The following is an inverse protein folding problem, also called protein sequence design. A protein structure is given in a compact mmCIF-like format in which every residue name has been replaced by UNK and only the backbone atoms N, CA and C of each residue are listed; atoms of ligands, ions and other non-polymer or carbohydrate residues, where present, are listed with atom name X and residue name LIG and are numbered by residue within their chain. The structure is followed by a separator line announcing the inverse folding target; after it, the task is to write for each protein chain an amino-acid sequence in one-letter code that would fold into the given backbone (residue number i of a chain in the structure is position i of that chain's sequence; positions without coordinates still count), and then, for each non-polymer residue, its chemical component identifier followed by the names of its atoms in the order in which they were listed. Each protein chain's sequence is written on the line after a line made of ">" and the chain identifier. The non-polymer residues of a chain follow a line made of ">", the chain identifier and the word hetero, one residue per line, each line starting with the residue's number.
data_IF_168084220941
#
_entry.id   IF_168084220941
#
_cell.length_a   1.000
_cell.length_b   1.000
_cell.length_c   1.000
_cell.angle_alpha   90.00
_cell.angle_beta   90.00
_cell.angle_gamma   90.00
#
_symmetry.space_group_name_H-M   'P 1'
#
loop_
_entity.id
_entity.type
_entity.pdbx_description
1 polymer ?
#
# COMPACT_ATOMS: atom_id res chain seq x y z
N UNK A 1 -15.48 14.00 -6.88
CA UNK A 1 -14.71 13.38 -7.87
C UNK A 1 -15.38 12.06 -7.98
N UNK A 2 -15.24 12.04 -9.76
CA UNK A 2 -16.03 10.67 -10.32
C UNK A 2 -15.91 9.37 -9.96
N UNK A 3 -15.95 8.70 -8.84
CA UNK A 3 -15.76 7.23 -8.32
C UNK A 3 -15.80 6.27 -9.43
N UNK A 4 -16.58 6.69 -10.43
CA UNK A 4 -17.06 5.48 -11.68
C UNK A 4 -15.40 5.47 -12.34
N UNK A 5 -14.74 6.36 -12.56
CA UNK A 5 -13.25 6.11 -13.28
C UNK A 5 -12.18 5.26 -12.56
N UNK A 6 -12.34 5.25 -11.00
CA UNK A 6 -11.41 4.73 -10.04
C UNK A 6 -11.82 2.82 -10.39
N UNK A 7 -13.27 2.79 -10.06
CA UNK A 7 -13.92 1.69 -9.85
C UNK A 7 -13.52 0.55 -11.21
N UNK A 8 -14.12 1.58 -12.47
CA UNK A 8 -13.83 0.97 -13.87
C UNK A 8 -12.07 0.38 -14.06
N UNK A 9 -10.93 1.37 -13.55
CA UNK A 9 -9.74 1.30 -13.64
C UNK A 9 -9.58 -0.23 -12.69
N UNK A 10 -10.13 -0.33 -11.46
CA UNK A 10 -9.64 -1.52 -10.72
C UNK A 10 -10.13 -2.70 -11.62
N UNK A 11 -11.85 -2.64 -11.96
CA UNK A 11 -12.76 -3.75 -12.46
C UNK A 11 -11.65 -3.94 -13.45
N UNK A 12 -11.68 -3.32 -14.38
CA UNK A 12 -10.75 -3.87 -15.91
C UNK A 12 -9.52 -4.35 -15.30
N UNK A 13 -8.92 -3.57 -14.81
CA UNK A 13 -7.52 -4.14 -14.04
C UNK A 13 -7.30 -5.10 -13.44
N UNK A 14 -8.02 -5.35 -12.77
CA UNK A 14 -8.56 -6.67 -12.12
C UNK A 14 -8.71 -8.16 -13.19
N UNK A 15 -9.63 -7.84 -14.12
CA UNK A 15 -9.52 -8.68 -14.79
C UNK A 15 -8.67 -9.63 -15.56
N UNK A 16 -7.69 -8.28 -16.33
CA UNK A 16 -6.55 -8.61 -17.52
C UNK A 16 -5.64 -9.12 -16.46
N UNK A 17 -5.26 -9.06 -15.17
CA UNK A 17 -4.29 -9.21 -14.66
C UNK A 17 -4.54 -10.58 -14.00
N UNK A 18 -6.19 -11.77 -13.94
CA UNK A 18 -6.18 -12.04 -13.81
C UNK A 18 -6.44 -13.28 -14.82
N UNK A 19 -6.11 -12.67 -16.10
CA UNK A 19 -6.38 -13.26 -17.56
C UNK A 19 -4.90 -13.77 -17.80
N UNK A 20 -4.39 -13.22 -17.54
CA UNK A 20 -2.86 -12.99 -17.47
C UNK A 20 -2.35 -13.68 -16.81
N UNK A 21 -2.47 -14.51 -15.67
CA UNK A 21 -2.28 -14.96 -14.75
C UNK A 21 -2.65 -16.73 -15.31
N UNK A 22 -3.89 -16.71 -15.30
CA UNK A 22 -4.82 -17.67 -16.07
C UNK A 22 -4.11 -18.57 -17.12
N UNK A 23 -3.67 -17.42 -18.14
CA UNK A 23 -2.66 -18.35 -20.05
C UNK A 23 -1.34 -18.10 -19.46
N UNK A 24 -1.00 -17.50 -18.48
CA UNK A 24 0.81 -17.81 -18.10
C UNK A 24 1.12 -19.52 -18.26
N UNK A 25 0.42 -20.63 -17.47
CA UNK A 25 0.87 -21.21 -18.07
C UNK A 25 1.82 -22.19 -18.68
N UNK A 26 1.51 -22.33 -19.93
CA UNK A 26 2.26 -22.16 -21.17
C UNK A 26 4.09 -21.98 -21.23
N UNK A 27 3.81 -20.55 -20.34
CA UNK A 27 5.21 -19.71 -20.45
C UNK A 27 6.22 -20.66 -19.47
N UNK A 28 5.67 -21.40 -18.35
CA UNK A 28 6.72 -22.41 -17.68
C UNK A 28 7.39 -21.63 -17.00
N UNK A 29 8.65 -21.72 -17.03
CA UNK A 29 10.25 -21.18 -16.19
C UNK A 29 9.56 -18.83 -15.81
N UNK A 30 9.29 -18.77 -17.11
CA UNK A 30 9.13 -17.08 -17.63
C UNK A 30 7.81 -16.37 -17.05
N UNK A 31 6.97 -17.84 -16.45
CA UNK A 31 5.52 -17.07 -16.28
C UNK A 31 5.64 -15.84 -15.49
N UNK A 32 6.47 -16.03 -14.42
CA UNK A 32 6.49 -14.67 -13.32
C UNK A 32 7.04 -13.66 -14.01
N UNK A 33 8.04 -13.45 -15.16
CA UNK A 33 8.43 -12.50 -15.65
C UNK A 33 7.58 -11.71 -16.49
N UNK A 34 6.32 -12.73 -17.34
CA UNK A 34 5.07 -12.20 -17.62
C UNK A 34 4.22 -11.92 -17.17
N UNK A 35 3.47 -12.32 -16.04
CA UNK A 35 2.93 -11.48 -15.04
C UNK A 35 3.41 -10.20 -14.01
N UNK A 36 4.39 -10.29 -14.33
CA UNK A 36 5.47 -9.18 -13.37
C UNK A 36 4.87 -8.10 -14.36
N UNK A 37 5.45 -7.92 -15.48
CA UNK A 37 6.00 -6.95 -16.73
C UNK A 37 4.10 -6.89 -17.10
N UNK A 38 3.53 -7.61 -17.15
CA UNK A 38 2.04 -7.16 -17.87
C UNK A 38 1.27 -6.06 -16.00
N UNK A 39 1.99 -6.70 -15.13
CA UNK A 39 1.36 -5.88 -13.81
C UNK A 39 2.06 -4.42 -13.63
N UNK A 40 3.43 -4.43 -14.25
CA UNK A 40 4.14 -3.05 -14.62
C UNK A 40 3.64 -1.80 -15.48
N UNK A 41 3.16 -2.76 -16.59
CA UNK A 41 2.35 -1.98 -17.68
C UNK A 41 1.08 -1.12 -17.18
N UNK A 42 0.41 -2.16 -16.81
CA UNK A 42 -0.90 -1.20 -15.64
C UNK A 42 -0.96 -0.52 -14.86
N UNK A 43 0.46 -0.96 -13.77
CA UNK A 43 0.73 0.07 -13.29
C UNK A 43 0.85 1.48 -13.53
N UNK A 44 1.83 1.30 -14.51
CA UNK A 44 2.17 2.91 -15.22
C UNK A 44 1.00 3.32 -15.81
N UNK A 45 0.32 2.26 -16.19
CA UNK A 45 -1.30 3.60 -17.44
C UNK A 45 -2.69 3.76 -16.45
N UNK A 46 -2.66 3.11 -15.40
CA UNK A 46 -3.82 3.52 -14.37
C UNK A 46 -3.59 3.51 -12.79
N UNK A 47 -2.30 4.05 -12.79
CA UNK A 47 -2.07 3.85 -11.04
C UNK A 47 -2.80 5.19 -10.24
N UNK A 48 -1.85 6.36 -11.94
CA UNK A 48 -2.38 7.36 -10.96
C UNK A 48 -3.84 7.59 -11.28
N UNK A 49 -4.64 6.71 -11.39
CA UNK A 49 -6.09 7.08 -11.70
C UNK A 49 -6.66 5.98 -10.78
N UNK A 50 -6.43 5.03 -10.22
CA UNK A 50 -7.53 4.03 -9.01
C UNK A 50 -6.17 4.05 -8.09
N UNK A 51 -4.91 3.85 -8.07
CA UNK A 51 -3.99 3.61 -7.15
C UNK A 51 -2.86 2.04 -7.54
N UNK A 52 -3.84 1.84 -8.55
CA UNK A 52 -2.83 0.31 -8.94
C UNK A 52 -3.23 -1.42 -8.34
N UNK A 53 -4.43 -1.34 -7.57
CA UNK A 53 -4.26 -2.07 -7.11
C UNK A 53 -4.36 -3.55 -7.42
N UNK A 54 -5.72 -3.55 -8.50
CA UNK A 54 -6.45 -4.73 -9.27
C UNK A 54 -5.78 -5.96 -8.75
N UNK A 55 -6.10 -6.20 -7.45
CA UNK A 55 -6.48 -6.96 -6.73
C UNK A 55 -7.26 -6.82 -5.52
N UNK A 56 -8.87 -7.23 -5.40
CA UNK A 56 -9.38 -6.72 -4.28
C UNK A 56 -8.51 -7.63 -2.93
N UNK A 57 -7.51 -9.00 -2.93
CA UNK A 57 -6.82 -8.77 -1.75
C UNK A 57 -6.19 -7.97 -1.18
N UNK A 58 -5.57 -7.32 -2.33
CA UNK A 58 -4.84 -6.20 -1.79
C UNK A 58 -5.60 -4.95 -1.39
N UNK A 59 -6.60 -4.74 -2.18
CA UNK A 59 -7.79 -3.57 -1.34
C UNK A 59 -8.27 -3.40 -0.02
N UNK A 60 -8.45 -4.97 0.21
CA UNK A 60 -9.18 -5.20 1.61
C UNK A 60 -7.85 -5.47 2.34
N UNK A 61 -6.88 -5.69 2.32
CA UNK A 61 -5.62 -5.47 3.06
C UNK A 61 -4.97 -4.21 3.35
N UNK A 62 -5.40 -3.44 2.26
CA UNK A 62 -4.52 -1.73 2.73
C UNK A 62 -6.08 -1.62 3.33
N UNK A 63 -7.05 -1.91 3.71
CA UNK A 63 -7.97 -1.07 4.76
C UNK A 63 -8.21 -0.97 6.05
N UNK A 64 -7.40 -2.53 6.62
CA UNK A 64 -7.02 -2.04 8.08
C UNK A 64 -5.89 -1.30 8.78
N UNK A 65 -4.49 -1.36 8.22
CA UNK A 65 -3.52 -0.70 8.24
C UNK A 65 -3.03 0.69 8.21
N UNK A 66 -3.83 0.84 6.65
CA UNK A 66 -4.12 2.43 6.29
C UNK A 66 -5.10 3.16 7.18
N UNK A 67 -5.94 3.04 7.52
CA UNK A 67 -6.89 3.35 8.40
C UNK A 67 -6.47 3.62 9.77
N UNK A 68 -5.48 2.65 10.47
CA UNK A 68 -4.67 2.98 11.31
C UNK A 68 -3.86 3.72 11.95
N UNK A 69 -2.61 3.85 10.44
CA UNK A 69 -2.00 4.74 10.22
C UNK A 69 -2.77 6.09 10.12
N UNK A 70 -3.90 6.44 9.29
CA UNK A 70 -4.42 7.43 9.03
C UNK A 70 -5.03 7.58 10.71
N UNK A 71 -5.61 7.14 11.33
CA UNK A 71 -6.57 7.47 12.20
C UNK A 71 -4.81 8.00 13.48
N UNK A 72 -4.27 7.64 13.14
CA UNK A 72 -2.93 7.73 14.55
C UNK A 72 -2.55 9.05 13.57
N UNK A 73 -2.41 9.54 12.63
CA UNK A 73 -1.79 11.14 12.09
C UNK A 73 -2.49 11.81 12.29
N UNK A 74 -4.10 11.84 12.05
CA UNK A 74 -4.80 12.70 12.97
C UNK A 74 -4.72 12.91 14.84
N UNK A 75 -4.58 11.57 15.13
CA UNK A 75 -4.56 12.03 16.38
C UNK A 75 -2.97 12.36 16.98
N UNK A 76 -2.11 12.24 16.35
CA UNK A 76 -0.55 13.48 16.86
C UNK A 76 -0.53 14.56 16.06
N UNK A 77 -1.38 14.58 15.00
CA UNK A 77 -1.73 16.24 14.84
C UNK A 77 -2.18 16.90 15.88
N UNK A 78 -2.83 16.67 16.31
CA UNK A 78 -3.61 17.40 17.48
C UNK A 78 -3.08 17.23 19.00
N UNK A 79 -2.08 16.69 19.28
CA UNK A 79 -1.39 16.65 20.52
C UNK A 79 -0.22 17.90 20.76
N UNK A 80 -0.43 19.29 21.15
CA UNK A 80 0.72 19.60 21.94
C UNK A 80 1.65 19.39 21.88
N UNK A 81 2.66 19.84 20.99
CA UNK A 81 4.50 19.31 20.67
C UNK A 81 4.37 19.36 22.53
N UNK A 82 4.72 18.43 23.31
CA UNK A 82 5.05 18.42 24.51
C UNK A 82 6.38 18.18 24.71
N UNK A 83 7.23 19.09 24.65
CA UNK A 83 8.59 19.68 25.04
C UNK A 83 9.12 19.08 26.36
N UNK A 84 9.64 17.68 25.51
CA UNK A 84 10.55 17.22 26.43
C UNK A 84 11.69 17.62 26.76
N UNK A 85 11.20 18.58 28.31
CA UNK A 85 12.13 19.16 29.23
C UNK A 85 12.90 17.50 28.96
N UNK A 86 14.57 18.13 28.76
CA UNK A 86 15.97 16.87 28.97
C UNK A 86 16.09 17.33 30.49
N UNK A 87 14.98 16.37 31.12
CA UNK A 87 15.71 15.40 32.46
C UNK A 87 16.81 15.55 32.61
N UNK A 88 17.94 15.98 32.74
CA UNK A 88 18.89 16.05 33.35
C UNK A 88 19.07 15.05 34.45
N UNK A 89 19.19 13.66 33.67
CA UNK A 89 19.23 12.46 34.82
C UNK A 89 20.95 12.34 35.12
N UNK A 90 20.96 13.29 36.41
CA UNK A 90 22.47 13.32 37.28
C UNK A 90 22.55 11.60 37.61
N UNK A 91 23.68 11.02 36.74
CA UNK A 91 24.25 9.81 37.13
C UNK A 91 24.77 10.20 38.18
N UNK A 92 24.20 9.35 39.81
CA UNK A 92 24.80 8.81 40.86
C UNK A 92 25.35 7.89 40.02
N UNK A 93 26.88 8.03 41.22
CA UNK A 93 28.24 6.99 40.98
C UNK A 93 27.59 5.65 41.70
N UNK A 94 28.40 4.60 40.93
CA UNK A 94 28.18 3.37 41.32
C UNK A 94 29.17 3.20 43.11
N UNK A 95 28.48 2.57 43.64
CA UNK A 95 29.32 2.50 45.21
C UNK A 95 28.95 1.06 45.21
N UNK A 96 29.71 -0.22 45.19
CA UNK A 96 29.17 -1.54 45.76
C UNK A 96 29.12 -2.06 44.68
#
# INVERSE_FOLDING_TARGET
>A
MPQTSKLLTEFVGTFVFFSVIALSAPIGALAPLAIGTALMVMVYMGGHISGGHYNPAVSFGLFPPQQAERARSHRLLGRPARRRHPRLRLRLPRQW
#
